data_IF_978367543862
#
_entry.id   IF_978367543862
#
_cell.length_a   1.000
_cell.length_b   1.000
_cell.length_c   1.000
_cell.angle_alpha   90.00
_cell.angle_beta   90.00
_cell.angle_gamma   90.00
#
_symmetry.space_group_name_H-M   'P 1'
#
loop_
_entity.id
_entity.type
_entity.pdbx_description
1 polymer ?
#
# COMPACT_ATOMS: atom_id res chain seq x y z
N UNK A 1 16.95 21.92 -15.64
CA UNK A 1 18.38 22.48 -15.06
C UNK A 1 19.05 23.35 -15.73
N UNK A 2 19.30 23.04 -17.45
CA UNK A 2 20.26 23.87 -17.69
C UNK A 2 19.70 25.55 -18.18
N UNK A 3 18.24 25.73 -17.88
CA UNK A 3 17.45 26.95 -17.77
C UNK A 3 18.21 27.71 -16.13
N UNK A 4 18.37 26.63 -15.40
CA UNK A 4 18.41 27.26 -13.80
C UNK A 4 19.85 27.49 -13.70
N UNK A 5 20.69 26.96 -14.66
CA UNK A 5 22.08 26.59 -14.13
C UNK A 5 22.85 28.03 -15.15
N UNK A 6 22.19 28.55 -15.94
CA UNK A 6 22.78 30.08 -16.84
C UNK A 6 22.19 31.21 -16.32
N UNK A 7 21.17 31.10 -15.47
CA UNK A 7 20.54 32.74 -15.07
C UNK A 7 19.97 33.23 -16.25
N UNK A 8 19.24 32.57 -16.92
CA UNK A 8 18.95 33.58 -18.70
C UNK A 8 17.25 33.24 -18.14
N UNK A 9 16.74 34.31 -17.27
CA UNK A 9 15.15 34.80 -17.47
C UNK A 9 14.53 34.11 -18.82
N UNK A 10 14.63 34.68 -19.65
CA UNK A 10 13.83 34.84 -21.07
C UNK A 10 14.12 33.24 -21.45
N UNK A 11 14.40 32.42 -20.71
CA UNK A 11 14.98 30.71 -20.89
C UNK A 11 14.16 29.85 -20.08
N UNK A 12 14.07 30.87 -18.44
CA UNK A 12 13.09 30.22 -17.34
C UNK A 12 11.77 30.69 -17.35
N UNK A 13 11.22 31.67 -18.22
CA UNK A 13 10.32 31.78 -18.74
C UNK A 13 9.03 31.07 -19.25
N UNK A 14 10.14 30.61 -20.68
CA UNK A 14 9.97 30.08 -21.66
C UNK A 14 9.75 28.37 -21.11
N UNK A 15 10.76 28.15 -20.39
CA UNK A 15 10.32 26.68 -19.22
C UNK A 15 9.20 26.51 -18.63
N UNK A 16 9.02 27.33 -18.22
CA UNK A 16 7.73 27.66 -17.14
C UNK A 16 6.45 27.33 -18.49
N UNK A 17 6.43 27.88 -19.10
CA UNK A 17 5.51 28.06 -19.83
C UNK A 17 5.26 26.61 -20.61
N UNK A 18 6.03 26.10 -21.30
CA UNK A 18 6.49 24.82 -21.61
C UNK A 18 6.01 23.53 -20.68
N UNK A 19 6.64 23.90 -19.51
CA UNK A 19 6.11 22.74 -18.13
C UNK A 19 4.72 23.05 -18.04
N UNK A 20 3.28 24.26 -17.85
CA UNK A 20 2.47 24.41 -17.80
C UNK A 20 1.73 24.01 -19.19
N UNK A 21 2.13 23.83 -20.47
CA UNK A 21 1.21 23.41 -21.52
C UNK A 21 1.68 22.15 -21.12
N UNK A 22 2.89 21.40 -20.86
CA UNK A 22 2.86 19.81 -21.02
C UNK A 22 2.09 19.26 -19.41
N UNK A 23 1.80 20.02 -18.45
CA UNK A 23 0.85 19.76 -17.78
C UNK A 23 -0.87 19.90 -18.05
N UNK A 24 -1.35 20.49 -18.76
CA UNK A 24 -3.14 20.82 -19.80
C UNK A 24 -2.66 19.47 -20.79
N UNK A 25 -1.68 19.24 -21.17
CA UNK A 25 -1.60 18.27 -22.15
C UNK A 25 -1.63 16.54 -21.08
N UNK A 26 -0.77 16.71 -20.31
CA UNK A 26 -1.30 15.51 -19.16
C UNK A 26 -2.65 15.42 -18.46
N UNK A 27 -3.36 16.64 -18.34
CA UNK A 27 -4.94 16.52 -17.85
C UNK A 27 -5.62 15.96 -18.72
N UNK A 28 -5.75 16.84 -19.86
CA UNK A 28 -6.53 16.36 -20.76
C UNK A 28 -5.82 15.06 -21.41
N UNK A 29 -5.07 14.79 -21.44
CA UNK A 29 -4.78 13.00 -21.49
C UNK A 29 -5.41 11.82 -20.78
N UNK A 30 -5.16 12.32 -19.18
CA UNK A 30 -5.91 11.77 -18.42
C UNK A 30 -7.59 11.46 -18.65
N UNK A 31 -8.34 12.33 -19.11
CA UNK A 31 -9.38 12.38 -19.43
C UNK A 31 -10.04 11.38 -20.32
N UNK A 32 -9.40 11.41 -20.66
CA UNK A 32 -9.35 9.89 -22.46
C UNK A 32 -9.68 8.87 -21.62
N UNK A 33 -8.93 8.52 -20.79
CA UNK A 33 -9.20 6.76 -20.24
C UNK A 33 -9.95 6.87 -19.42
N UNK A 34 -10.53 7.85 -18.62
CA UNK A 34 -11.26 7.67 -17.84
C UNK A 34 -12.46 7.37 -18.13
N UNK A 35 -13.26 6.63 -17.24
CA UNK A 35 -14.71 6.15 -17.45
C UNK A 35 -15.58 6.02 -16.05
N UNK A 36 -16.61 6.15 -16.18
CA UNK A 36 -17.61 6.67 -14.99
C UNK A 36 -17.59 4.99 -13.95
N UNK A 37 -17.87 5.15 -12.80
CA UNK A 37 -17.54 3.65 -12.15
C UNK A 37 -19.29 3.45 -12.09
N UNK A 38 -20.17 3.88 -12.69
CA UNK A 38 -21.13 3.49 -12.35
C UNK A 38 -21.69 2.25 -12.88
N UNK A 39 -20.92 1.71 -13.89
CA UNK A 39 -21.36 0.01 -14.20
C UNK A 39 -20.93 -0.82 -13.32
N UNK A 40 -20.02 -0.20 -12.51
CA UNK A 40 -19.60 -1.25 -11.38
C UNK A 40 -20.89 -1.47 -10.33
N UNK A 41 -20.88 -0.22 -9.87
CA UNK A 41 -22.16 -0.09 -8.93
C UNK A 41 -23.06 -0.79 -9.26
N UNK A 42 -23.85 -0.83 -10.43
CA UNK A 42 -24.78 -1.69 -10.84
C UNK A 42 -24.64 -2.83 -10.96
N UNK A 43 -23.48 -3.32 -10.89
CA UNK A 43 -23.76 -4.53 -10.91
C UNK A 43 -23.40 -5.32 -9.28
N UNK A 44 -23.32 -4.31 -8.05
CA UNK A 44 -23.68 -4.35 -6.76
C UNK A 44 -25.16 -4.03 -6.50
N UNK A 45 -26.21 -3.64 -7.16
CA UNK A 45 -27.19 -3.62 -6.82
C UNK A 45 -27.72 -5.35 -6.69
N UNK A 46 -27.46 -5.86 -7.81
CA UNK A 46 -27.93 -7.35 -7.42
C UNK A 46 -27.37 -8.33 -6.92
N UNK A 47 -25.85 -7.78 -6.36
CA UNK A 47 -25.23 -8.89 -5.72
C UNK A 47 -25.68 -8.22 -4.01
N UNK A 48 -26.41 -6.90 -3.95
CA UNK A 48 -26.77 -6.71 -2.40
C UNK A 48 -28.09 -7.30 -2.44
N UNK A 49 -28.85 -7.53 -3.58
CA UNK A 49 -30.33 -7.79 -3.44
C UNK A 49 -29.96 -9.40 -3.35
N UNK A 50 -29.37 -10.51 -3.78
CA UNK A 50 -29.34 -12.10 -3.54
C UNK A 50 -28.48 -12.36 -2.14
N UNK A 51 -27.82 -11.19 -1.75
CA UNK A 51 -27.12 -11.56 -0.36
C UNK A 51 -28.09 -11.50 0.83
N UNK A 52 -28.63 -9.84 0.46
CA UNK A 52 -29.87 -10.02 1.39
C UNK A 52 -30.76 -10.84 1.98
N UNK A 53 -31.69 -11.50 0.23
CA UNK A 53 -31.98 -12.79 0.34
C UNK A 53 -31.44 -14.12 1.12
N UNK A 54 -30.27 -14.20 0.93
CA UNK A 54 -29.56 -15.18 1.51
C UNK A 54 -29.54 -14.99 3.04
N UNK A 55 -28.75 -14.10 3.61
CA UNK A 55 -29.17 -13.51 4.93
C UNK A 55 -30.40 -13.43 5.93
N UNK A 56 -31.70 -13.53 5.10
CA UNK A 56 -33.00 -12.57 5.46
C UNK A 56 -33.25 -11.48 5.64
N UNK A 57 -32.16 -10.64 5.64
CA UNK A 57 -32.44 -9.24 5.83
C UNK A 57 -32.53 -8.34 5.10
N UNK A 58 -33.51 -7.35 4.99
CA UNK A 58 -34.13 -6.40 4.17
C UNK A 58 -32.99 -4.98 4.08
N UNK A 59 -32.59 -5.17 3.05
CA UNK A 59 -31.37 -3.97 3.03
C UNK A 59 -31.60 -3.33 1.39
N UNK A 60 -31.69 -1.68 1.77
CA UNK A 60 -31.61 -0.87 0.59
C UNK A 60 -30.36 -0.61 0.05
N UNK A 61 -30.30 -0.64 -0.91
CA UNK A 61 -28.42 0.06 -1.63
C UNK A 61 -29.08 1.36 -2.09
N UNK A 62 -27.99 2.03 -1.51
CA UNK A 62 -28.52 3.85 -2.24
C UNK A 62 -26.92 3.88 -3.18
N UNK A 63 -27.20 4.36 -3.90
CA UNK A 63 -25.82 4.81 -4.92
C UNK A 63 -25.89 6.55 -5.44
N UNK A 64 -25.02 7.19 -4.72
CA UNK A 64 -24.33 8.33 -5.35
C UNK A 64 -23.08 8.52 -6.11
N UNK A 65 -23.39 9.47 -7.05
CA UNK A 65 -21.96 9.88 -7.65
C UNK A 65 -21.34 8.33 -8.63
N UNK A 66 -22.50 7.45 -9.13
CA UNK A 66 -22.20 6.78 -10.27
C UNK A 66 -21.49 7.62 -11.56
N UNK A 67 -21.07 8.94 -11.69
CA UNK A 67 -21.38 9.29 -12.75
C UNK A 67 -19.65 9.82 -12.48
N UNK A 68 -18.97 9.70 -11.26
CA UNK A 68 -17.57 9.80 -10.99
C UNK A 68 -16.69 8.78 -11.96
N UNK A 69 -15.78 9.90 -12.36
CA UNK A 69 -14.79 9.16 -13.94
C UNK A 69 -13.68 9.19 -13.29
N UNK A 70 -13.19 7.26 -13.21
CA UNK A 70 -12.37 6.76 -12.79
C UNK A 70 -11.04 6.26 -13.93
N UNK A 71 -10.08 6.36 -13.71
CA UNK A 71 -9.38 4.87 -14.75
C UNK A 71 -9.70 4.08 -15.18
N UNK A 72 -9.56 3.31 -15.79
CA UNK A 72 -10.10 2.00 -16.00
C UNK A 72 -9.09 0.62 -15.65
N UNK A 73 -7.70 0.94 -14.84
CA UNK A 73 -7.72 -0.01 -14.28
C UNK A 73 -7.62 0.40 -13.15
N UNK A 74 -8.36 1.23 -12.64
CA UNK A 74 -8.76 1.52 -10.99
C UNK A 74 -10.43 0.92 -11.11
N UNK A 75 -10.89 1.06 -12.04
CA UNK A 75 -12.41 0.51 -11.66
C UNK A 75 -11.96 -1.32 -12.15
N UNK A 76 -11.14 -1.47 -12.84
CA UNK A 76 -11.23 -3.36 -12.62
C UNK A 76 -10.63 -3.34 -11.22
N UNK A 77 -10.10 -3.04 -10.78
CA UNK A 77 -9.13 -3.86 -10.04
C UNK A 77 -9.90 -3.04 -8.38
N UNK A 78 -10.76 -2.48 -8.50
CA UNK A 78 -11.41 -1.68 -7.46
C UNK A 78 -12.73 -2.47 -6.99
N UNK A 79 -12.55 -3.31 -7.85
CA UNK A 79 -14.33 -3.78 -7.67
C UNK A 79 -14.28 -5.11 -6.69
N UNK A 80 -13.51 -5.40 -7.03
CA UNK A 80 -12.67 -6.68 -5.77
C UNK A 80 -13.55 -6.00 -4.13
N UNK A 81 -12.44 -5.60 -3.70
CA UNK A 81 -12.34 -4.71 -2.68
C UNK A 81 -13.76 -3.89 -2.13
N UNK A 82 -14.32 -3.38 -3.21
CA UNK A 82 -15.14 -2.60 -2.58
C UNK A 82 -16.85 -4.17 -2.61
N UNK A 83 -17.02 -4.65 -3.28
CA UNK A 83 -17.43 -6.01 -2.95
C UNK A 83 -17.42 -6.54 -1.66
N UNK A 84 -16.16 -6.88 -1.34
CA UNK A 84 -15.96 -7.56 -0.12
C UNK A 84 -16.07 -6.56 1.35
N UNK A 85 -16.59 -5.14 1.32
CA UNK A 85 -16.14 -4.35 2.05
C UNK A 85 -18.07 -4.16 1.89
N UNK A 86 -18.74 -4.16 1.51
CA UNK A 86 -20.21 -4.79 0.92
C UNK A 86 -21.08 -5.71 1.50
N UNK A 87 -20.03 -6.88 1.53
CA UNK A 87 -20.90 -7.97 1.78
C UNK A 87 -20.40 -8.05 3.33
N UNK A 88 -19.29 -7.51 3.71
CA UNK A 88 -19.02 -7.01 5.33
C UNK A 88 -19.73 -6.37 6.13
N UNK A 89 -20.62 -5.18 5.31
CA UNK A 89 -21.26 -4.75 5.89
C UNK A 89 -22.98 -4.99 6.26
N UNK A 90 -23.31 -6.08 5.33
CA UNK A 90 -24.33 -6.55 5.04
C UNK A 90 -24.73 -7.88 5.91
N UNK A 91 -23.34 -8.80 6.01
CA UNK A 91 -22.87 -9.86 7.32
C UNK A 91 -23.17 -9.52 8.43
N UNK A 92 -22.32 -8.31 8.99
CA UNK A 92 -21.95 -8.14 9.82
C UNK A 92 -22.46 -6.53 10.81
N UNK A 93 -22.50 -5.86 10.01
CA UNK A 93 -22.56 -4.28 9.98
C UNK A 93 -23.96 -4.21 10.25
N UNK A 94 -25.10 -4.76 9.21
CA UNK A 94 -26.57 -4.50 9.09
C UNK A 94 -27.22 -5.34 10.36
N UNK A 95 -27.99 -5.35 11.05
CA UNK A 95 -28.38 -6.25 12.51
C UNK A 95 -29.80 -6.98 11.37
N UNK A 96 -30.18 -8.12 12.58
CA UNK A 96 -31.93 -8.49 11.85
C UNK A 96 -33.12 -7.34 12.01
N UNK A 97 -34.21 -7.93 11.26
CA UNK A 97 -35.17 -7.14 11.63
C UNK A 97 -35.85 -6.67 12.75
N UNK A 98 -35.45 -7.79 13.40
CA UNK A 98 -35.92 -8.12 14.86
C UNK A 98 -34.86 -6.65 16.17
N UNK A 99 -33.72 -7.39 15.56
CA UNK A 99 -32.52 -6.49 16.75
C UNK A 99 -32.75 -4.68 16.12
N UNK A 100 -32.95 -4.68 14.86
CA UNK A 100 -33.12 -3.09 14.77
C UNK A 100 -34.42 -2.69 14.89
N UNK A 101 -35.33 -3.46 15.16
CA UNK A 101 -37.05 -2.98 16.07
C UNK A 101 -36.41 -2.61 17.34
N UNK A 102 -35.99 -3.95 18.15
CA UNK A 102 -35.17 -3.70 19.38
C UNK A 102 -34.67 -2.11 19.74
N UNK A 103 -33.90 -2.01 18.89
CA UNK A 103 -32.79 -0.80 19.11
C UNK A 103 -33.57 0.67 18.62
N UNK A 104 -34.67 0.49 18.45
CA UNK A 104 -35.36 1.94 17.82
C UNK A 104 -35.20 1.78 15.85
N UNK A 105 -34.43 0.98 15.25
CA UNK A 105 -34.06 1.09 13.83
C UNK A 105 -35.31 0.94 13.28
N UNK A 106 -35.52 1.63 11.85
CA UNK A 106 -36.35 0.97 10.72
C UNK A 106 -35.81 -0.22 10.37
N UNK A 107 -36.96 -1.58 10.24
CA UNK A 107 -36.37 -2.89 9.65
C UNK A 107 -35.60 -3.18 8.40
N UNK A 108 -35.89 -1.78 7.32
CA UNK A 108 -35.26 -1.79 6.64
C UNK A 108 -33.94 -1.68 6.73
N UNK A 109 -32.68 -2.13 6.42
CA UNK A 109 -31.46 -1.43 6.92
C UNK A 109 -30.82 -0.83 5.10
N UNK A 110 -30.03 0.14 5.41
CA UNK A 110 -29.88 1.28 4.74
C UNK A 110 -28.00 0.94 4.23
N UNK A 111 -27.37 0.73 3.12
CA UNK A 111 -26.35 0.65 2.41
C UNK A 111 -26.18 1.81 1.25
N UNK A 112 -25.11 2.88 1.88
CA UNK A 112 -24.39 3.97 0.61
C UNK A 112 -23.32 3.23 0.11
N UNK A 113 -23.46 3.95 -1.07
CA UNK A 113 -22.26 3.82 -1.91
C UNK A 113 -22.13 4.95 -2.24
N UNK A 114 -21.34 5.96 -2.34
CA UNK A 114 -20.78 6.99 -2.61
C UNK A 114 -19.51 7.58 -3.74
N UNK A 115 -19.37 7.99 -4.29
CA UNK A 115 -18.24 8.64 -5.06
C UNK A 115 -18.42 9.66 -5.41
N UNK A 116 -16.84 10.25 -4.97
CA UNK A 116 -17.04 11.82 -5.55
C UNK A 116 -15.51 12.43 -5.44
N UNK A 117 -15.07 13.32 -6.72
CA UNK A 117 -13.84 13.97 -6.34
C UNK A 117 -13.51 15.22 -5.02
N UNK A 118 -12.64 14.95 -4.15
CA UNK A 118 -11.87 15.31 -3.11
C UNK A 118 -10.40 15.31 -3.32
N UNK A 119 -10.34 17.13 -3.23
CA UNK A 119 -8.37 17.76 -3.15
C UNK A 119 -7.71 16.68 -3.54
N UNK A 120 -8.00 16.62 -5.13
CA UNK A 120 -7.64 15.73 -6.20
C UNK A 120 -7.08 14.65 -6.11
N UNK A 121 -8.19 13.98 -5.23
CA UNK A 121 -7.91 12.13 -5.69
C UNK A 121 -9.81 12.09 -5.74
N UNK A 122 -10.07 10.89 -5.75
CA UNK A 122 -11.01 10.40 -6.03
C UNK A 122 -11.76 9.89 -4.42
N UNK A 123 -12.32 9.96 -3.76
CA UNK A 123 -12.91 9.40 -2.57
C UNK A 123 -14.30 8.48 -2.81
N UNK A 124 -14.31 7.17 -2.68
CA UNK A 124 -15.05 6.26 -2.49
C UNK A 124 -15.79 5.75 -1.13
N UNK A 125 -16.93 5.96 -1.14
CA UNK A 125 -17.30 5.94 0.31
C UNK A 125 -18.20 4.87 0.28
N UNK A 126 -17.98 3.67 1.09
CA UNK A 126 -19.68 2.73 1.42
C UNK A 126 -19.59 3.08 3.08
N UNK A 127 -21.13 3.21 3.28
CA UNK A 127 -21.65 3.85 4.65
C UNK A 127 -22.89 2.43 4.93
N UNK A 128 -22.65 1.95 6.37
CA UNK A 128 -24.23 1.44 6.38
C UNK A 128 -24.53 1.67 7.78
N UNK A 129 -25.82 1.85 7.93
CA UNK A 129 -26.75 1.95 9.03
C UNK A 129 -26.75 0.88 10.26
N UNK A 130 -25.80 -0.05 10.39
CA UNK A 130 -25.88 -1.06 11.32
C UNK A 130 -25.17 -0.66 12.56
N UNK A 131 -24.57 -2.07 13.39
CA UNK A 131 -24.89 -1.72 14.83
C UNK A 131 -23.31 -1.17 15.06
N UNK A 132 -22.47 -0.66 13.39
CA UNK A 132 -21.25 -0.44 14.29
C UNK A 132 -20.13 -1.27 14.65
N UNK A 133 -19.00 -1.06 15.22
CA UNK A 133 -18.02 -1.92 15.34
C UNK A 133 -17.76 -2.18 16.74
N UNK A 134 -17.62 -3.19 16.79
CA UNK A 134 -17.73 -3.45 18.70
C UNK A 134 -16.26 -4.01 18.94
N UNK A 135 -15.99 -2.26 19.24
CA UNK A 135 -14.83 -2.18 20.02
C UNK A 135 -13.93 -2.89 21.45
N UNK A 136 -15.11 -3.43 21.94
CA UNK A 136 -14.40 -4.15 23.16
C UNK A 136 -14.22 -5.39 22.52
N UNK A 137 -14.74 -5.88 21.51
CA UNK A 137 -14.53 -7.45 21.01
C UNK A 137 -13.28 -7.41 20.24
N UNK A 138 -12.65 -6.32 19.36
CA UNK A 138 -11.87 -5.66 18.72
C UNK A 138 -10.98 -5.84 19.40
N UNK A 139 -10.58 -5.28 20.59
CA UNK A 139 -9.46 -5.18 21.40
C UNK A 139 -8.90 -5.60 22.14
N UNK A 140 -10.08 -7.26 22.51
CA UNK A 140 -10.23 -8.70 23.33
C UNK A 140 -9.51 -9.22 22.16
N UNK A 141 -9.77 -9.24 21.28
CA UNK A 141 -9.01 -10.26 19.92
C UNK A 141 -7.76 -9.90 19.90
N UNK A 142 -7.27 -8.42 19.61
CA UNK A 142 -6.04 -7.91 19.90
C UNK A 142 -5.39 -8.27 20.79
N UNK A 143 -5.85 -8.23 21.90
CA UNK A 143 -4.58 -8.39 23.47
C UNK A 143 -4.75 -10.21 22.85
N UNK A 144 -5.43 -11.22 22.97
CA UNK A 144 -5.24 -12.56 23.11
C UNK A 144 -4.60 -12.84 21.51
N UNK A 145 -4.20 -11.79 20.26
CA UNK A 145 -3.38 -12.00 19.36
C UNK A 145 -1.63 -11.74 19.24
N UNK A 146 -2.12 -10.96 21.07
CA UNK A 146 -0.42 -10.38 21.63
C UNK A 146 -0.35 -9.18 20.10
N UNK A 147 -1.00 -8.23 19.89
CA UNK A 147 -1.16 -7.36 18.77
C UNK A 147 -0.94 -5.82 19.28
N UNK A 148 -1.45 -5.87 21.25
CA UNK A 148 -1.81 -5.19 21.64
C UNK A 148 -1.55 -5.33 23.21
N UNK A 149 -0.67 -5.03 23.80
CA UNK A 149 -0.41 -5.13 25.48
C UNK A 149 -1.83 -4.98 25.91
N UNK A 150 -1.83 -5.49 27.11
CA UNK A 150 -3.08 -5.73 28.14
C UNK A 150 -2.88 -4.15 29.34
N UNK A 151 -3.95 -3.50 29.10
CA UNK A 151 -3.61 -2.50 29.45
C UNK A 151 -3.61 -1.41 28.86
N UNK A 152 -3.07 -1.25 27.46
CA UNK A 152 -2.75 -0.08 26.60
C UNK A 152 -4.15 0.56 26.08
N UNK A 153 -4.21 2.37 26.70
CA UNK A 153 -4.46 3.25 26.11
C UNK A 153 -4.89 3.54 24.80
N UNK A 154 -5.62 2.77 23.81
CA UNK A 154 -5.90 2.96 22.37
C UNK A 154 -7.03 3.96 22.27
N UNK A 155 -6.88 5.21 20.88
CA UNK A 155 -8.06 5.82 20.67
C UNK A 155 -9.18 4.59 20.02
N UNK A 156 -10.53 5.13 19.82
CA UNK A 156 -10.99 4.29 18.88
C UNK A 156 -10.88 4.01 17.60
N UNK A 157 -10.23 4.88 17.25
CA UNK A 157 -9.34 4.93 15.59
C UNK A 157 -8.46 3.87 15.54
N UNK A 158 -7.74 3.79 16.24
CA UNK A 158 -6.54 2.79 16.75
C UNK A 158 -7.04 1.78 16.61
N UNK A 159 -8.28 1.49 17.77
CA UNK A 159 -9.00 -0.09 17.50
C UNK A 159 -9.31 -0.47 16.37
N UNK A 160 -10.25 0.50 15.91
CA UNK A 160 -10.95 0.04 14.47
C UNK A 160 -9.62 -0.32 13.70
N UNK A 161 -8.12 0.44 13.23
CA UNK A 161 -7.79 0.00 11.99
C UNK A 161 -7.18 -1.20 12.81
N UNK A 162 -7.20 -1.82 14.08
CA UNK A 162 -6.93 -3.39 13.72
C UNK A 162 -7.19 -4.31 12.75
N UNK A 163 -8.79 -4.01 12.49
CA UNK A 163 -9.22 -4.91 11.74
C UNK A 163 -8.28 -5.42 10.31
N UNK A 164 -7.84 -4.27 10.06
CA UNK A 164 -7.03 -4.30 8.68
C UNK A 164 -5.39 -5.40 9.17
N UNK A 165 -5.13 -5.44 9.99
CA UNK A 165 -4.05 -6.26 10.59
C UNK A 165 -4.18 -7.76 9.98
N UNK A 166 -3.02 -8.44 9.45
CA UNK A 166 -2.79 -9.47 8.65
C UNK A 166 -3.71 -10.73 9.64
N UNK A 167 -4.49 -11.45 9.10
CA UNK A 167 -5.55 -12.35 9.08
C UNK A 167 -6.30 -11.84 10.65
N UNK A 168 -6.21 -10.52 10.78
CA UNK A 168 -7.53 -10.71 11.90
C UNK A 168 -8.90 -10.83 11.36
N UNK A 169 -9.56 -11.05 12.51
CA UNK A 169 -10.74 -11.62 12.18
C UNK A 169 -11.96 -11.75 13.71
N UNK A 170 -12.86 -10.91 13.55
CA UNK A 170 -13.73 -11.34 14.84
C UNK A 170 -14.55 -12.56 14.75
N UNK A 171 -14.74 -13.19 13.71
CA UNK A 171 -15.18 -14.10 13.32
C UNK A 171 -14.89 -15.62 14.47
N UNK A 172 -15.75 -16.46 14.79
CA UNK A 172 -15.11 -17.43 15.93
C UNK A 172 -15.27 -18.41 15.29
N UNK A 173 -16.05 -18.69 13.80
CA UNK A 173 -15.63 -19.94 13.18
C UNK A 173 -15.82 -19.57 11.80
N UNK A 174 -14.70 -20.18 10.75
CA UNK A 174 -14.80 -20.33 9.40
C UNK A 174 -15.86 -20.63 8.49
N UNK A 175 -16.61 -19.65 8.28
CA UNK A 175 -17.65 -19.65 7.46
C UNK A 175 -17.07 -20.56 5.90
N UNK A 176 -18.00 -21.28 5.77
CA UNK A 176 -17.40 -21.77 3.92
C UNK A 176 -17.83 -20.59 2.80
N UNK A 177 -18.22 -19.64 3.47
CA UNK A 177 -18.38 -18.92 2.23
C UNK A 177 -17.39 -17.83 2.21
N UNK A 178 -16.52 -17.59 3.26
CA UNK A 178 -15.36 -16.71 3.52
C UNK A 178 -14.28 -17.84 2.71
N UNK A 179 -13.94 -18.71 2.34
CA UNK A 179 -13.10 -20.11 1.43
C UNK A 179 -12.45 -19.57 0.63
N UNK A 180 -11.97 -17.92 0.16
CA UNK A 180 -10.72 -17.93 -0.88
C UNK A 180 -9.74 -16.96 0.13
N UNK A 181 -9.97 -16.68 1.61
CA UNK A 181 -8.80 -16.10 2.32
C UNK A 181 -8.62 -14.42 1.85
N UNK A 182 -10.05 -13.98 1.92
CA UNK A 182 -10.04 -12.67 1.84
C UNK A 182 -10.81 -11.73 3.38
N UNK A 183 -9.46 -11.27 3.93
CA UNK A 183 -9.75 -10.65 4.93
C UNK A 183 -9.72 -8.90 4.96
N UNK A 184 -9.46 -8.40 5.69
CA UNK A 184 -9.68 -6.76 5.67
C UNK A 184 -8.35 -6.35 5.44
N UNK A 185 -7.27 -7.23 5.75
CA UNK A 185 -5.91 -7.07 5.32
C UNK A 185 -6.25 -7.13 3.37
N UNK A 186 -6.56 -8.13 2.80
CA UNK A 186 -6.50 -8.28 1.56
C UNK A 186 -7.33 -6.84 0.68
N UNK A 187 -8.26 -6.31 1.41
CA UNK A 187 -8.85 -5.11 1.17
C UNK A 187 -7.92 -4.03 0.94
N UNK A 188 -6.83 -3.95 2.35
CA UNK A 188 -6.32 -2.57 2.89
C UNK A 188 -5.07 -2.70 1.45
N UNK A 189 -4.61 -4.01 1.50
CA UNK A 189 -3.48 -4.12 0.46
C UNK A 189 -3.50 -4.11 -0.87
N UNK A 190 -4.96 -4.44 -1.20
CA UNK A 190 -5.27 -4.12 -2.78
C UNK A 190 -5.38 -2.51 -2.82
N UNK A 191 -5.97 -1.68 -1.91
CA UNK A 191 -6.23 -0.48 -2.15
C UNK A 191 -4.68 0.67 -2.31
N UNK A 192 -3.75 -0.25 -1.14
CA UNK A 192 -2.46 0.22 -1.07
C UNK A 192 -1.85 0.42 -2.51
N UNK A 193 -1.86 -1.10 -3.27
CA UNK A 193 -1.20 -1.65 -4.08
C UNK A 193 -1.64 -0.40 -5.37
N UNK A 194 -3.09 -0.02 -5.50
CA UNK A 194 -3.33 1.18 -5.95
C UNK A 194 -3.34 2.42 -5.80
N UNK A 195 -2.34 2.44 -4.68
CA UNK A 195 -1.69 3.60 -3.89
C UNK A 195 -2.40 4.50 -3.68
N UNK A 196 -3.98 4.28 -2.98
CA UNK A 196 -4.80 4.50 -2.42
C UNK A 196 -4.40 4.69 -0.57
N UNK A 197 -5.44 5.33 0.05
CA UNK A 197 -5.72 4.58 1.14
C UNK A 197 -6.90 4.53 1.76
N UNK A 198 -7.14 3.44 3.23
CA UNK A 198 -8.65 3.69 3.82
C UNK A 198 -8.43 3.90 4.87
N UNK A 199 -9.68 4.78 5.13
CA UNK A 199 -9.91 5.64 6.45
C UNK A 199 -11.31 4.75 6.89
N UNK A 200 -11.23 4.13 8.29
CA UNK A 200 -12.50 3.78 8.79
C UNK A 200 -13.27 4.53 10.14
N UNK A 201 -14.52 5.02 9.71
CA UNK A 201 -15.28 5.54 11.05
C UNK A 201 -16.63 4.73 11.22
N UNK A 202 -16.53 4.78 12.73
CA UNK A 202 -17.89 3.76 13.37
C UNK A 202 -18.69 4.01 14.33
N UNK A 203 -19.43 4.34 14.56
CA UNK A 203 -20.43 4.93 16.34
C UNK A 203 -21.07 3.66 16.04
N UNK A 204 -20.97 3.29 17.49
CA UNK A 204 -22.03 2.09 18.24
C UNK A 204 -23.27 2.41 18.02
N UNK A 205 -24.30 1.37 16.84
CA UNK A 205 -25.73 1.96 17.46
C UNK A 205 -26.34 2.77 15.50
N UNK A 206 -25.28 3.48 15.63
CA UNK A 206 -25.20 4.51 13.98
C UNK A 206 -24.86 3.89 12.94
N UNK A 207 -24.08 2.63 12.75
CA UNK A 207 -23.41 1.94 11.72
C UNK A 207 -21.46 2.45 10.94
N UNK A 208 -20.90 2.50 10.19
CA UNK A 208 -20.06 2.30 9.72
C UNK A 208 -19.91 2.81 8.46
N UNK A 209 -18.60 3.85 8.83
CA UNK A 209 -18.42 4.23 7.17
C UNK A 209 -16.62 4.14 6.83
N UNK A 210 -16.76 3.58 5.65
CA UNK A 210 -15.56 3.30 5.26
C UNK A 210 -15.21 4.38 4.04
N UNK A 211 -13.82 4.60 3.94
CA UNK A 211 -13.43 5.63 3.23
C UNK A 211 -12.22 5.22 2.28
N UNK A 212 -12.38 5.28 0.80
CA UNK A 212 -11.37 5.03 0.46
C UNK A 212 -10.83 6.01 -0.69
N UNK A 213 -9.59 6.25 -0.66
CA UNK A 213 -9.32 7.54 -1.19
C UNK A 213 -8.37 7.03 -2.33
N UNK A 214 -8.25 7.47 -3.40
CA UNK A 214 -7.70 6.96 -4.54
C UNK A 214 -6.73 8.15 -5.72
N UNK A 215 -5.68 8.25 -6.08
CA UNK A 215 -5.10 9.44 -6.67
C UNK A 215 -6.11 9.25 -8.06
N UNK A 216 -6.02 10.61 -8.47
CA UNK A 216 -6.67 10.81 -9.73
C UNK A 216 -5.94 10.38 -11.19
N UNK A 217 -4.61 10.38 -10.80
CA UNK A 217 -3.74 10.01 -12.36
C UNK A 217 -3.07 8.79 -12.26
N UNK A 218 -2.30 8.81 -13.08
CA UNK A 218 -1.09 7.71 -13.40
C UNK A 218 -0.05 8.04 -11.77
N UNK A 219 -0.02 7.43 -11.00
CA UNK A 219 1.03 7.66 -9.84
C UNK A 219 2.19 8.08 -9.87
N UNK A 220 2.42 9.07 -9.61
CA UNK A 220 3.54 10.65 -9.50
C UNK A 220 3.96 10.12 -8.68
N UNK A 221 5.10 9.68 -8.41
CA UNK A 221 6.07 9.17 -7.00
C UNK A 221 7.55 10.39 -7.60
N UNK A 222 7.50 10.79 -5.81
CA UNK A 222 9.01 11.62 -5.99
C UNK A 222 9.70 10.44 -5.29
N UNK A 223 10.87 10.31 -6.35
CA UNK A 223 12.01 8.87 -6.20
C UNK A 223 13.11 9.80 -5.37
N UNK A 224 14.04 8.83 -5.61
CA UNK A 224 15.80 8.92 -5.21
C UNK A 224 16.16 7.94 -6.45
N UNK A 225 17.00 8.25 -7.30
CA UNK A 225 17.60 8.13 -8.11
C UNK A 225 19.01 6.96 -7.87
N UNK A 226 18.97 5.98 -7.97
CA UNK A 226 20.50 5.06 -7.65
C UNK A 226 21.07 4.25 -8.99
N UNK A 227 22.29 4.31 -9.02
CA UNK A 227 23.26 3.71 -10.19
C UNK A 227 23.62 2.46 -9.28
N UNK A 228 23.47 1.14 -10.29
CA UNK A 228 24.14 0.12 -10.24
C UNK A 228 24.76 -0.41 -11.56
N UNK A 229 26.17 -0.05 -11.97
CA UNK A 229 26.84 -0.65 -13.13
C UNK A 229 25.83 0.08 -14.52
N UNK A 230 25.45 -0.46 -15.27
CA UNK A 230 24.59 0.22 -16.56
C UNK A 230 23.06 0.66 -15.98
N UNK A 231 23.10 -0.23 -15.01
CA UNK A 231 20.96 0.29 -14.62
C UNK A 231 20.55 1.05 -13.91
N UNK A 232 19.27 1.82 -14.02
CA UNK A 232 19.09 2.77 -13.05
C UNK A 232 17.75 2.36 -12.05
N UNK A 233 17.77 2.56 -11.11
CA UNK A 233 16.95 2.44 -10.29
C UNK A 233 16.35 3.49 -8.89
N UNK A 234 14.71 3.44 -8.77
CA UNK A 234 14.19 4.21 -8.15
C UNK A 234 14.06 3.60 -6.94
N UNK A 235 13.83 4.18 -5.70
CA UNK A 235 13.51 3.95 -4.47
C UNK A 235 12.50 5.38 -4.21
N UNK A 236 11.76 4.97 -3.63
CA UNK A 236 10.26 5.93 -3.16
C UNK A 236 10.84 6.78 -2.04
N UNK A 237 10.73 7.92 -2.34
CA UNK A 237 12.15 9.06 -1.41
C UNK A 237 10.94 9.36 -0.24
N UNK A 238 10.28 8.69 0.20
CA UNK A 238 9.21 8.63 1.41
C UNK A 238 10.33 7.53 2.52
N UNK A 239 10.45 6.66 1.79
CA UNK A 239 11.10 5.66 2.29
C UNK A 239 12.56 5.49 2.96
N UNK A 240 13.12 6.75 1.88
CA UNK A 240 14.69 6.74 2.04
C UNK A 240 14.77 7.86 3.83
N UNK A 241 15.98 7.26 4.56
CA UNK A 241 16.00 8.28 5.42
C UNK A 241 17.55 9.26 5.34
N UNK A 242 18.51 8.61 5.54
CA UNK A 242 19.89 8.94 4.74
C UNK A 242 20.36 8.15 4.13
N UNK A 243 21.70 8.79 3.19
CA UNK A 243 22.81 8.12 2.47
C UNK A 243 24.00 8.26 3.03
N UNK A 244 24.86 7.37 2.91
CA UNK A 244 26.02 7.16 3.52
C UNK A 244 27.32 6.64 2.97
N UNK A 245 28.45 7.34 2.46
CA UNK A 245 29.20 6.83 1.20
C UNK A 245 30.31 5.69 2.57
N UNK A 246 30.55 4.87 1.96
CA UNK A 246 30.79 3.55 1.64
C UNK A 246 32.47 3.32 1.33
N UNK A 247 33.44 3.85 2.82
CA UNK A 247 34.47 3.60 2.70
C UNK A 247 35.56 2.59 2.04
N UNK A 248 36.78 2.17 1.95
CA UNK A 248 37.25 0.81 1.30
C UNK A 248 37.18 0.12 2.62
N UNK A 249 37.51 0.35 3.61
CA UNK A 249 37.57 -0.26 4.70
C UNK A 249 36.53 -1.20 5.53
N UNK A 250 35.33 -0.20 5.60
CA UNK A 250 34.36 -0.42 6.13
C UNK A 250 33.78 -1.72 4.91
N UNK A 251 33.50 -1.72 3.72
CA UNK A 251 33.15 -2.49 2.63
C UNK A 251 33.95 -3.81 3.09
N UNK A 252 35.30 -4.26 3.34
CA UNK A 252 35.40 -5.46 3.57
C UNK A 252 34.43 -6.27 4.59
N UNK A 253 34.70 -5.43 5.86
CA UNK A 253 34.11 -5.79 7.13
C UNK A 253 32.51 -5.99 6.60
N UNK A 254 31.97 -4.97 6.41
CA UNK A 254 30.25 -5.33 5.93
C UNK A 254 29.89 -6.17 4.75
N UNK A 255 30.95 -6.38 3.91
CA UNK A 255 30.61 -7.75 2.92
C UNK A 255 30.47 -9.05 3.85
N UNK A 256 31.67 -9.09 5.18
CA UNK A 256 31.71 -10.61 5.63
C UNK A 256 30.48 -10.72 6.31
N UNK A 257 30.31 -9.75 6.80
CA UNK A 257 29.01 -9.59 8.46
C UNK A 257 27.68 -9.32 7.71
N UNK A 258 27.47 -8.36 7.03
CA UNK A 258 25.98 -8.56 6.34
C UNK A 258 25.63 -7.37 6.82
N UNK A 259 26.36 -6.62 7.51
CA UNK A 259 25.86 -5.42 8.74
C UNK A 259 26.41 -4.78 8.82
N UNK A 260 25.96 -3.19 8.87
CA UNK A 260 27.03 -2.01 9.35
C UNK A 260 26.39 -1.16 10.55
N UNK A 261 27.21 -0.89 11.12
CA UNK A 261 27.25 -0.14 12.41
C UNK A 261 26.46 1.07 12.41
N UNK A 262 25.64 1.89 12.14
CA UNK A 262 25.06 2.96 12.25
C UNK A 262 24.49 3.75 13.92
N UNK A 263 25.41 4.27 14.13
CA UNK A 263 26.21 4.86 15.28
C UNK A 263 24.91 4.19 16.40
N UNK A 264 25.44 2.82 16.75
CA UNK A 264 25.32 2.14 17.87
C UNK A 264 23.87 0.86 17.48
N UNK A 265 23.39 1.54 16.50
CA UNK A 265 22.35 0.40 15.78
C UNK A 265 22.58 -0.25 14.47
N UNK A 266 22.48 -1.50 14.17
CA UNK A 266 23.07 -2.35 13.88
C UNK A 266 22.11 -2.68 12.69
N UNK A 267 22.44 -2.33 11.49
CA UNK A 267 21.92 -2.19 10.27
C UNK A 267 21.85 -3.36 9.38
N UNK A 268 20.97 -3.88 8.88
CA UNK A 268 21.30 -5.02 8.55
C UNK A 268 21.68 -4.29 6.52
N UNK A 269 22.79 -5.02 5.58
CA UNK A 269 22.76 -4.17 3.85
C UNK A 269 22.06 -5.40 2.96
N UNK A 270 21.44 -5.11 1.93
CA UNK A 270 21.70 -5.50 1.36
C UNK A 270 22.33 -4.92 -0.67
N UNK A 271 22.89 -5.47 -0.73
CA UNK A 271 23.93 -5.43 -2.05
C UNK A 271 22.86 -5.76 -2.92
N UNK A 272 22.42 -4.72 -3.64
CA UNK A 272 21.93 -4.79 -4.92
C UNK A 272 22.28 -5.13 -5.94
N UNK A 273 23.56 -5.19 -6.08
CA UNK A 273 23.81 -5.76 -7.27
C UNK A 273 24.23 -7.78 -7.01
N UNK A 274 23.77 -7.95 -6.13
CA UNK A 274 24.42 -9.47 -5.84
C UNK A 274 22.36 -9.65 -6.23
N UNK A 275 21.94 -8.78 -5.22
CA UNK A 275 20.16 -9.33 -5.34
C UNK A 275 20.13 -9.30 -6.80
N UNK A 276 20.14 -8.35 -7.90
CA UNK A 276 19.48 -8.35 -8.55
C UNK A 276 20.40 -9.10 -9.63
N UNK A 277 21.90 -9.85 -9.58
CA UNK A 277 22.66 -10.77 -10.29
C UNK A 277 23.69 -9.76 -11.29
N UNK A 278 24.00 -8.70 -10.63
CA UNK A 278 24.68 -7.54 -11.80
C UNK A 278 26.13 -8.33 -11.91
N UNK A 279 26.61 -8.92 -12.95
CA UNK A 279 27.97 -9.40 -13.04
C UNK A 279 29.22 -8.42 -13.11
N UNK A 280 29.00 -6.81 -13.52
CA UNK A 280 29.81 -5.86 -13.85
C UNK A 280 30.93 -5.56 -12.78
N UNK A 281 32.11 -5.47 -13.32
CA UNK A 281 32.79 -4.81 -11.61
C UNK A 281 32.20 -4.08 -10.70
N UNK A 282 32.74 -4.19 -9.25
CA UNK A 282 31.51 -3.77 -8.19
C UNK A 282 32.31 -1.75 -9.12
N UNK A 283 32.16 -0.99 -8.17
CA UNK A 283 32.11 0.32 -8.55
C UNK A 283 33.53 0.98 -7.10
N UNK A 284 34.38 1.44 -7.41
CA UNK A 284 35.58 2.07 -6.38
C UNK A 284 35.39 2.62 -5.64
N UNK A 285 33.93 3.14 -5.67
CA UNK A 285 33.01 3.59 -4.35
C UNK A 285 31.80 3.53 -4.34
N UNK A 286 30.60 2.97 -3.04
CA UNK A 286 29.49 2.37 -2.89
C UNK A 286 28.94 3.41 -2.06
N UNK A 287 27.54 3.39 -2.51
CA UNK A 287 26.87 4.17 -1.71
C UNK A 287 25.73 3.20 0.00
N UNK A 288 25.77 3.58 0.82
CA UNK A 288 24.35 2.79 1.62
C UNK A 288 22.59 3.76 1.29
N UNK A 289 21.99 3.93 0.99
CA UNK A 289 21.28 4.20 0.91
C UNK A 289 20.02 3.66 1.97
N UNK A 290 20.11 4.49 3.00
CA UNK A 290 19.24 3.66 4.20
C UNK A 290 17.67 4.07 4.33
N UNK A 291 17.05 3.00 3.96
CA UNK A 291 15.40 2.37 3.65
C UNK A 291 14.67 2.28 5.09
N UNK A 292 13.63 3.00 5.07
CA UNK A 292 13.25 2.78 6.43
C UNK A 292 11.61 2.29 5.67
N UNK A 293 10.76 1.01 6.36
CA UNK A 293 9.09 0.52 6.14
C UNK A 293 8.88 0.47 7.52
N UNK A 294 7.52 1.32 7.99
CA UNK A 294 7.09 0.23 9.23
C UNK A 294 8.89 0.66 10.30
N UNK A 295 8.69 -0.42 11.65
CA UNK A 295 9.02 -0.49 12.44
C UNK A 295 10.89 -1.01 11.50
N UNK A 296 10.77 -1.66 10.08
CA UNK A 296 12.00 -2.00 9.99
C UNK A 296 13.02 -1.60 9.15
N UNK A 297 14.10 -1.47 9.36
CA UNK A 297 15.07 -0.50 8.36
C UNK A 297 16.46 -1.57 8.26
N UNK A 298 16.58 -1.20 6.89
CA UNK A 298 17.90 -1.75 6.18
C UNK A 298 18.56 -0.60 5.36
N UNK A 299 20.03 -1.02 4.67
CA UNK A 299 20.94 -0.19 3.89
C UNK A 299 20.62 -0.77 2.70
N UNK A 300 20.58 0.06 1.72
CA UNK A 300 20.83 -0.95 0.36
C UNK A 300 22.18 -0.25 -0.08
N UNK A 301 23.15 -0.82 -0.89
CA UNK A 301 23.91 -0.90 -0.92
C UNK A 301 24.35 -0.60 -2.74
N UNK A 302 24.68 0.48 -2.96
CA UNK A 302 24.41 0.75 -4.66
C UNK A 302 25.66 1.34 -4.77
N UNK A 303 25.95 1.83 -6.33
CA UNK A 303 27.36 2.09 -6.85
C UNK A 303 27.44 3.63 -6.84
N UNK A 304 26.03 4.16 -7.22
CA UNK A 304 25.91 6.18 -7.92
C UNK A 304 24.58 6.08 -6.80
N UNK A 305 24.92 7.48 -6.16
CA UNK A 305 23.34 8.70 -5.88
C UNK A 305 23.73 9.19 -6.91
N UNK A 306 22.13 9.51 -7.73
CA UNK A 306 22.16 10.67 -8.70
C UNK A 306 21.28 11.40 -8.38
N UNK A 307 20.15 11.43 -7.02
CA UNK A 307 19.47 12.22 -6.57
C UNK A 307 18.24 12.24 -7.05
N UNK A 308 17.40 13.23 -6.82
CA UNK A 308 15.52 13.11 -6.71
C UNK A 308 15.33 13.35 -7.81
N UNK A 309 14.28 12.58 -8.23
CA UNK A 309 13.38 12.70 -8.87
C UNK A 309 12.10 12.01 -9.14
N UNK A 310 11.50 13.06 -9.91
CA UNK A 310 9.72 12.77 -10.22
C UNK A 310 9.40 12.22 -11.35
N UNK A 311 8.68 11.21 -10.91
CA UNK A 311 8.57 9.93 -12.21
C UNK A 311 6.96 9.31 -11.88
N UNK A 312 6.54 8.50 -13.05
CA UNK A 312 5.22 7.93 -12.98
C UNK A 312 5.58 6.60 -12.70
N UNK A 313 4.89 6.04 -11.91
CA UNK A 313 5.22 4.49 -12.19
C UNK A 313 4.78 3.81 -13.15
N UNK A 314 4.85 2.86 -14.02
CA UNK A 314 4.32 2.01 -14.62
C UNK A 314 4.17 0.59 -14.12
N UNK A 315 3.13 -0.11 -14.21
CA UNK A 315 3.06 -1.51 -13.64
C UNK A 315 3.66 -2.38 -14.88
N UNK A 316 4.63 -2.92 -13.72
CA UNK A 316 4.94 -4.19 -14.68
C UNK A 316 4.09 -5.47 -15.45
N UNK A 317 3.92 -5.49 -16.92
CA UNK A 317 2.76 -6.97 -17.21
C UNK A 317 2.96 -8.02 -16.63
N UNK A 318 2.37 -8.83 -16.45
CA UNK A 318 1.44 -10.02 -16.12
C UNK A 318 2.46 -10.78 -15.96
N UNK A 319 3.60 -10.75 -16.59
CA UNK A 319 4.82 -11.83 -17.05
C UNK A 319 5.89 -11.58 -16.18
N UNK A 320 5.77 -10.38 -15.32
CA UNK A 320 6.76 -9.81 -14.21
C UNK A 320 6.18 -10.04 -12.97
N UNK A 321 4.85 -10.53 -12.75
CA UNK A 321 4.43 -10.59 -11.38
C UNK A 321 5.26 -11.39 -10.18
N UNK A 322 6.63 -11.98 -11.14
CA UNK A 322 6.89 -12.65 -10.11
C UNK A 322 7.98 -12.36 -9.87
N UNK A 323 8.41 -11.02 -10.17
CA UNK A 323 9.68 -10.28 -9.73
C UNK A 323 9.42 -10.23 -8.21
N UNK A 324 10.73 -10.08 -7.48
CA UNK A 324 10.63 -9.85 -6.45
C UNK A 324 11.52 -8.76 -6.06
N UNK A 325 10.86 -7.68 -5.32
CA UNK A 325 11.87 -6.24 -4.73
C UNK A 325 12.20 -5.39 -6.13
N UNK A 326 10.85 -5.38 -7.30
CA UNK A 326 10.42 -4.55 -7.40
C UNK A 326 8.92 -4.00 -7.76
N UNK A 327 8.31 -3.39 -8.00
CA UNK A 327 7.10 -2.38 -7.64
C UNK A 327 6.67 -2.15 -9.56
N UNK A 328 7.82 -1.37 -9.72
CA UNK A 328 7.15 -0.88 -11.38
C UNK A 328 8.02 -0.53 -12.21
N UNK A 329 8.42 -0.09 -13.18
CA UNK A 329 9.26 0.88 -13.89
C UNK A 329 9.12 2.17 -14.41
N UNK A 330 9.82 3.13 -14.63
CA UNK A 330 9.74 4.11 -15.52
C UNK A 330 10.60 4.47 -16.73
N UNK A 331 10.29 5.80 -17.53
CA UNK A 331 11.14 6.35 -18.18
C UNK A 331 11.58 7.31 -17.76
N UNK A 332 12.82 7.48 -17.94
CA UNK A 332 14.00 8.59 -17.49
C UNK A 332 13.74 9.75 -18.56
N UNK A 333 14.07 11.06 -18.29
CA UNK A 333 13.99 12.08 -19.53
C UNK A 333 14.87 11.61 -20.59
N UNK A 334 15.74 10.29 -19.96
CA UNK A 334 16.52 10.51 -20.95
C UNK A 334 16.03 9.09 -22.17
N UNK A 335 15.44 8.88 -21.80
CA UNK A 335 14.27 7.46 -22.74
C UNK A 335 14.29 6.10 -22.20
N UNK A 336 15.61 6.30 -21.03
CA UNK A 336 15.94 4.69 -20.55
C UNK A 336 14.79 4.82 -19.88
N UNK A 337 14.90 3.20 -19.29
CA UNK A 337 14.14 2.18 -18.74
C UNK A 337 14.81 2.82 -17.19
N UNK A 338 13.88 2.67 -16.22
CA UNK A 338 14.48 2.62 -14.70
C UNK A 338 13.41 1.63 -14.05
N UNK A 339 13.71 0.74 -12.81
CA UNK A 339 12.91 0.20 -11.80
C UNK A 339 12.99 0.77 -11.12
N UNK A 340 11.70 0.50 -10.20
CA UNK A 340 11.45 0.62 -9.17
C UNK A 340 11.43 0.34 -7.86
N UNK A 341 12.27 0.11 -6.92
CA UNK A 341 11.84 -0.86 -6.03
C UNK A 341 11.19 -1.18 -5.48
N UNK A 342 10.65 -2.47 -4.95
CA UNK A 342 9.43 -2.75 -4.14
C UNK A 342 10.14 -2.89 -2.23
N UNK A 343 10.55 -1.51 -1.77
CA UNK A 343 11.32 -1.86 -0.31
C UNK A 343 10.32 -2.38 1.02
N UNK A 344 8.77 -2.67 0.69
CA UNK A 344 8.61 -3.38 1.37
C UNK A 344 9.07 -4.95 1.12
N UNK A 345 8.34 -5.41 0.32
CA UNK A 345 9.43 -6.52 0.08
C UNK A 345 10.51 -6.94 -0.10
N UNK A 346 11.68 -5.82 -0.23
CA UNK A 346 13.01 -6.52 0.05
C UNK A 346 13.32 -6.53 1.53
N UNK A 347 12.18 -5.88 2.54
CA UNK A 347 12.35 -5.93 3.49
C UNK A 347 12.26 -7.22 4.43
N UNK A 348 11.07 -7.54 3.89
CA UNK A 348 10.13 -8.31 4.53
C UNK A 348 11.10 -9.84 4.30
N UNK A 349 12.06 -9.95 3.19
CA UNK A 349 12.99 -11.16 2.80
C UNK A 349 13.88 -11.04 3.88
N UNK A 350 14.60 -9.93 3.97
CA UNK A 350 15.74 -9.61 5.19
C UNK A 350 15.40 -10.50 6.20
N UNK A 351 14.21 -9.89 6.76
CA UNK A 351 13.51 -10.38 7.99
C UNK A 351 13.43 -11.66 8.03
N UNK A 352 13.02 -12.60 7.29
CA UNK A 352 13.09 -13.81 7.04
C UNK A 352 13.70 -14.75 7.18
N UNK A 353 15.02 -13.92 6.29
CA UNK A 353 16.62 -14.52 5.85
C UNK A 353 17.09 -14.61 7.81
N UNK A 354 17.04 -13.36 8.47
CA UNK A 354 17.71 -13.32 9.96
C UNK A 354 16.68 -14.18 10.57
N UNK A 355 15.76 -14.53 10.62
CA UNK A 355 14.78 -15.44 11.25
C UNK A 355 15.62 -17.06 11.44
N UNK A 356 15.77 -17.46 9.80
CA UNK A 356 15.90 -18.52 9.40
C UNK A 356 17.53 -18.97 9.61
N UNK A 357 18.63 -17.63 9.81
CA UNK A 357 19.97 -17.81 10.33
C UNK A 357 20.08 -17.98 11.43
N UNK A 358 18.83 -17.53 12.33
CA UNK A 358 19.31 -17.47 13.92
C UNK A 358 18.77 -19.08 14.24
N UNK A 359 18.30 -20.00 13.92
CA UNK A 359 17.82 -21.69 13.82
C UNK A 359 18.45 -22.67 13.29
N UNK A 360 19.42 -22.47 13.14
CA UNK A 360 20.98 -23.13 12.89
C UNK A 360 21.02 -23.99 14.71
N UNK A 361 20.89 -25.56 14.42
CA UNK A 361 20.98 -25.94 15.35
C UNK A 361 22.12 -26.30 16.62
N UNK A 362 22.54 -26.37 17.64
CA UNK A 362 23.48 -26.41 18.47
C UNK A 362 23.65 -27.98 18.33
N UNK A 363 24.53 -28.64 17.69
CA UNK A 363 24.99 -29.75 17.80
C UNK A 363 26.63 -29.62 16.91
N UNK A 364 27.65 -29.38 18.33
CA UNK A 364 29.46 -30.48 17.87
C UNK A 364 30.02 -29.52 19.14
N UNK A 365 29.49 -29.81 19.93
CA UNK A 365 30.40 -29.90 20.93
C UNK A 365 31.21 -31.41 21.46
N UNK A 366 32.35 -31.35 21.17
CA UNK A 366 33.35 -32.61 21.41
C UNK A 366 33.27 -32.67 23.29
N UNK A 367 32.96 -33.51 23.30
CA UNK A 367 32.99 -34.54 24.83
C UNK A 367 34.33 -34.59 25.11
N UNK A 368 34.88 -34.35 26.11
CA UNK A 368 36.25 -34.44 27.03
C UNK A 368 36.38 -35.90 27.04
N UNK A 369 37.19 -36.31 26.95
CA UNK A 369 37.85 -37.45 27.09
C UNK A 369 39.54 -37.06 27.85
#
# INVERSE_FOLDING_TARGET
>A
MLARSCDNDPLQEASSTVSGLVEQILDGALHLRMIPIGDTFNRFRRVVRDVSQELGKDIDLIINGAETELDKTVVEKIGDPLMHLLRNSMDHGIESAEARRAAGKPAKGHLSLNAYHDSGSIVIEIADDGAGLNRERILDKAQQRGLVAAGASLTDQEIYNLIFEPGFSTAEAVTNLSGRGVGMDVVKRNITLLRGTVDLDSQPGQGTIVRIRLPLTLAIINGFLVGIDQSTYVIPLDMVQECIELDEQNRHLTRDSGYLDLRGEVLPLVYLRDHFNHEGPAARRQNVVVVRYAEHKAGLVVDDLLGEFQTVIKPLGKLFGALRGISGSTILGSGAVALILDIPALLNQIVQMEARSTQVPQALLPTSR
#
